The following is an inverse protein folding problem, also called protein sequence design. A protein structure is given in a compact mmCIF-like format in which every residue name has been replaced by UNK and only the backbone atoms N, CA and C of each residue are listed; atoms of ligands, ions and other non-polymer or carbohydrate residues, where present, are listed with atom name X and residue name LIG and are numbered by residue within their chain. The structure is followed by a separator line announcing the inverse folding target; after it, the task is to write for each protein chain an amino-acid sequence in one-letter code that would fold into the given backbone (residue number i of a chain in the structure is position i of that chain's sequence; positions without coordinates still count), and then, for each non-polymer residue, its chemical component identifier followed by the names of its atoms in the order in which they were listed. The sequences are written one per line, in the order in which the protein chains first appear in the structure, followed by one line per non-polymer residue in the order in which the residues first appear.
data_IF_836252183961
#
_entry.id   IF_836252183961
#
_cell.length_a   1.000
_cell.length_b   1.000
_cell.length_c   1.000
_cell.angle_alpha   90.00
_cell.angle_beta   90.00
_cell.angle_gamma   90.00
#
_symmetry.space_group_name_H-M   'P 1'
#
loop_
_entity.id
_entity.type
_entity.pdbx_description
1 polymer ?
#
# COMPACT_ATOMS: atom_id res chain seq x y z
N UNK A 1 -0.79 -1.36 25.54
CA UNK A 1 -2.03 -2.29 25.04
C UNK A 1 -1.95 -2.09 23.55
N UNK A 2 -1.09 -2.09 22.59
CA UNK A 2 -1.12 -1.80 21.30
C UNK A 2 -2.30 -1.80 20.82
N UNK A 3 -3.45 -1.05 20.28
CA UNK A 3 -4.20 -1.16 19.51
C UNK A 3 -3.63 -1.68 18.15
N UNK A 4 -4.55 -3.17 17.92
CA UNK A 4 -4.28 -3.10 16.45
C UNK A 4 -5.26 -2.91 16.06
N UNK A 5 -4.55 -2.35 14.55
CA UNK A 5 -5.21 -1.53 13.78
C UNK A 5 -5.52 -2.56 12.57
N UNK A 6 -6.76 -3.05 11.94
CA UNK A 6 -6.64 -3.76 10.87
C UNK A 6 -6.92 -3.27 9.85
N UNK A 7 -6.19 -3.42 8.70
CA UNK A 7 -6.35 -2.82 7.26
C UNK A 7 -6.24 -3.19 6.17
N UNK A 8 -7.28 -3.18 4.98
CA UNK A 8 -7.18 -3.91 4.00
C UNK A 8 -6.16 -3.54 3.03
N UNK A 9 -5.74 -4.45 2.34
CA UNK A 9 -4.39 -4.23 1.78
C UNK A 9 -4.93 -5.33 -0.13
N UNK A 10 -4.31 -4.48 -0.71
CA UNK A 10 -4.24 -5.01 -2.28
C UNK A 10 -3.03 -4.90 -2.89
N UNK A 11 -2.55 -5.91 -3.78
CA UNK A 11 -1.34 -5.75 -4.53
C UNK A 11 -1.33 -4.49 -5.30
N UNK A 12 -0.24 -4.25 -5.59
CA UNK A 12 -0.32 -2.49 -6.52
C UNK A 12 0.62 -3.23 -7.72
N UNK A 13 0.12 -3.65 -8.87
CA UNK A 13 0.90 -3.62 -10.37
C UNK A 13 1.18 -2.02 -10.79
N UNK A 14 0.99 -1.29 -10.34
CA UNK A 14 1.01 -0.15 -11.25
C UNK A 14 2.25 1.00 -10.00
N UNK A 15 3.50 0.77 -10.86
CA UNK A 15 4.55 1.17 -9.95
C UNK A 15 5.26 2.75 -10.62
N UNK A 16 5.98 3.62 -10.06
CA UNK A 16 6.64 4.46 -10.86
C UNK A 16 5.95 5.85 -10.73
N UNK A 17 5.93 6.88 -11.63
CA UNK A 17 5.65 8.08 -12.38
C UNK A 17 3.94 7.83 -12.26
N UNK A 18 3.47 6.90 -12.52
CA UNK A 18 1.73 6.25 -12.80
C UNK A 18 0.97 6.39 -11.43
N UNK A 19 1.89 6.14 -10.18
CA UNK A 19 1.61 5.89 -9.04
C UNK A 19 0.61 7.69 -8.66
N UNK A 20 0.83 8.34 -9.27
CA UNK A 20 0.28 9.80 -9.28
C UNK A 20 -1.29 9.30 -10.05
N UNK A 21 -1.85 8.82 -10.30
CA UNK A 21 -3.23 7.97 -11.07
C UNK A 21 -3.68 7.56 -9.87
N UNK A 22 -3.10 7.04 -9.33
CA UNK A 22 -3.96 6.30 -8.19
C UNK A 22 -3.95 6.94 -6.99
N UNK A 23 -3.26 7.94 -6.82
CA UNK A 23 -4.11 8.92 -5.42
C UNK A 23 -4.84 9.53 -5.99
N UNK A 24 -4.96 10.13 -7.19
CA UNK A 24 -6.35 10.64 -7.91
C UNK A 24 -7.39 9.99 -7.75
N UNK A 25 -7.15 8.81 -8.19
CA UNK A 25 -8.31 8.19 -7.49
C UNK A 25 -9.07 7.33 -6.21
N UNK A 26 -8.36 8.05 -5.17
CA UNK A 26 -8.87 7.71 -4.05
C UNK A 26 -7.63 6.36 -3.37
N UNK A 27 -6.51 5.87 -4.26
CA UNK A 27 -5.76 4.75 -3.67
C UNK A 27 -4.56 5.54 -3.34
N UNK A 28 -3.88 4.77 -1.99
CA UNK A 28 -2.74 5.21 -1.47
C UNK A 28 -1.96 3.87 -1.65
N UNK A 29 -0.64 4.63 -1.87
CA UNK A 29 0.11 3.35 -2.41
C UNK A 29 1.05 3.10 -1.61
N UNK A 30 1.57 1.47 -1.01
CA UNK A 30 2.12 1.57 0.68
C UNK A 30 3.08 0.28 0.20
N UNK A 31 3.70 0.16 0.93
CA UNK A 31 4.78 -0.91 0.78
C UNK A 31 5.51 -1.50 1.61
N UNK A 32 5.11 -2.97 1.60
CA UNK A 32 5.56 -3.62 3.10
C UNK A 32 6.78 -4.11 2.87
N UNK A 33 7.43 -4.34 4.16
CA UNK A 33 9.34 -4.46 4.31
C UNK A 33 9.04 -4.75 5.50
N UNK A 34 10.01 -5.71 5.21
CA UNK A 34 10.77 -6.42 7.14
C UNK A 34 11.98 -7.01 7.06
N UNK A 35 12.48 -6.97 8.33
CA UNK A 35 13.70 -8.41 8.33
C UNK A 35 13.17 -10.08 8.48
N UNK A 36 14.19 -9.92 6.88
CA UNK A 36 14.34 -10.79 6.64
C UNK A 36 12.91 -11.40 5.36
N UNK A 37 12.32 -10.69 5.01
CA UNK A 37 11.04 -10.24 4.10
C UNK A 37 11.11 -9.62 2.66
N UNK A 38 10.68 -10.04 1.76
CA UNK A 38 11.12 -9.14 0.21
C UNK A 38 9.97 -8.10 0.32
N UNK A 39 10.41 -7.16 -0.52
CA UNK A 39 9.41 -5.90 -0.24
C UNK A 39 8.40 -6.27 -1.15
N UNK A 40 7.28 -5.97 -0.87
CA UNK A 40 6.14 -6.24 -1.50
C UNK A 40 5.42 -5.22 -1.64
N UNK A 41 5.15 -4.79 -2.92
CA UNK A 41 4.24 -3.33 -3.30
C UNK A 41 2.62 -3.57 -3.35
N UNK A 42 1.89 -2.59 -2.56
CA UNK A 42 0.43 -2.71 -1.78
C UNK A 42 -0.04 -1.30 -2.58
N UNK A 43 -1.50 -1.60 -2.07
CA UNK A 43 -1.94 -0.34 -2.15
C UNK A 43 -3.00 -0.41 -1.21
N UNK A 44 -3.61 0.72 -0.69
CA UNK A 44 -5.02 0.95 0.27
C UNK A 44 -5.43 1.82 -0.12
N UNK A 45 -6.76 1.42 0.39
CA UNK A 45 -7.67 2.24 0.10
C UNK A 45 -7.90 3.39 0.82
N UNK A 46 -7.95 4.96 0.35
CA UNK A 46 -8.44 5.87 1.61
C UNK A 46 -9.78 6.12 1.65
N UNK A 47 -9.32 5.76 3.02
CA UNK A 47 -10.88 6.14 4.72
C UNK A 47 -11.37 7.16 4.17
#
# INVERSE_FOLDING_TARGET
MADKVELEVSRREITGKATKRLRKAGIIPANIFGHKEASQTMQIDEV
#
